data_IF_340885392673
#
_entry.id   IF_340885392673
#
_cell.length_a   1.000
_cell.length_b   1.000
_cell.length_c   1.000
_cell.angle_alpha   90.00
_cell.angle_beta   90.00
_cell.angle_gamma   90.00
#
_symmetry.space_group_name_H-M   'P 1'
#
loop_
_entity.id
_entity.type
_entity.pdbx_description
1 polymer ?
#
# COMPACT_ATOMS: atom_id res chain seq x y z
N UNK A 1 23.81 16.12 -9.68
CA UNK A 1 22.32 15.90 -9.37
C UNK A 1 22.88 14.98 -7.71
N UNK A 2 23.68 15.01 -7.13
CA UNK A 2 23.68 14.77 -5.93
C UNK A 2 23.71 14.91 -4.58
N UNK A 3 24.46 16.56 -4.41
CA UNK A 3 24.06 17.56 -3.40
C UNK A 3 22.72 17.25 -2.82
N UNK A 4 22.05 17.96 -3.83
CA UNK A 4 20.50 18.37 -3.59
C UNK A 4 19.36 16.96 -2.77
N UNK A 5 19.72 16.13 -3.44
CA UNK A 5 19.51 14.61 -2.80
C UNK A 5 19.84 14.11 -1.46
N UNK A 6 21.04 14.70 -1.16
CA UNK A 6 21.35 14.68 0.20
C UNK A 6 21.15 15.49 1.31
N UNK A 7 21.28 17.13 0.78
CA UNK A 7 20.20 17.57 1.88
C UNK A 7 18.77 17.47 2.48
N UNK A 8 18.18 16.86 1.21
CA UNK A 8 16.53 16.28 1.77
C UNK A 8 16.96 15.09 2.59
N UNK A 9 17.87 14.51 1.96
CA UNK A 9 17.54 13.14 3.18
C UNK A 9 17.57 13.18 4.05
N UNK A 10 18.74 14.10 4.64
CA UNK A 10 19.27 14.39 5.64
C UNK A 10 17.94 15.76 6.71
N UNK A 11 17.35 16.47 5.94
CA UNK A 11 16.34 17.28 6.36
C UNK A 11 14.72 16.14 6.87
N UNK A 12 14.79 15.03 6.28
CA UNK A 12 14.09 13.80 6.11
C UNK A 12 13.96 13.54 7.91
N UNK A 13 15.67 12.90 7.62
CA UNK A 13 15.84 12.09 8.58
C UNK A 13 15.67 13.21 10.11
N UNK A 14 16.27 14.17 9.81
CA UNK A 14 16.25 15.13 11.18
C UNK A 14 14.42 15.58 11.31
N UNK A 15 13.57 15.02 10.45
CA UNK A 15 12.48 15.76 10.70
C UNK A 15 11.78 14.18 11.18
N UNK A 16 11.72 12.80 10.92
CA UNK A 16 11.23 11.69 11.52
C UNK A 16 12.03 11.68 13.06
N UNK A 17 12.82 12.35 13.63
CA UNK A 17 13.04 12.09 14.73
C UNK A 17 12.86 13.56 15.90
N UNK A 18 11.68 14.71 14.81
CA UNK A 18 11.88 15.73 15.40
C UNK A 18 9.84 15.70 16.07
N UNK A 19 9.90 16.19 17.65
CA UNK A 19 8.32 15.83 17.64
C UNK A 19 7.69 16.92 16.97
N UNK A 20 7.77 17.17 16.12
CA UNK A 20 6.35 17.92 15.16
C UNK A 20 5.31 17.86 14.95
N UNK A 21 4.30 18.90 15.15
CA UNK A 21 2.95 18.73 15.09
C UNK A 21 2.10 18.24 13.73
N UNK A 22 1.43 17.22 13.94
CA UNK A 22 0.86 16.59 12.82
C UNK A 22 0.27 17.48 11.25
N UNK A 23 -0.44 19.11 11.64
CA UNK A 23 -0.56 19.34 10.70
C UNK A 23 0.58 20.50 9.96
N UNK A 24 2.06 20.62 10.84
CA UNK A 24 3.79 20.46 10.01
C UNK A 24 3.88 19.41 9.23
N UNK A 25 3.85 18.24 9.91
CA UNK A 25 4.27 16.98 9.09
C UNK A 25 3.30 16.86 7.52
N UNK A 26 2.23 17.19 8.09
CA UNK A 26 1.12 16.56 6.88
C UNK A 26 1.45 17.74 5.68
N UNK A 27 1.72 19.00 5.96
CA UNK A 27 2.05 20.27 4.92
C UNK A 27 3.42 19.97 4.21
N UNK A 28 4.47 19.56 5.14
CA UNK A 28 5.76 18.85 4.76
C UNK A 28 5.84 17.68 3.71
N UNK A 29 4.64 16.79 4.01
CA UNK A 29 4.12 16.01 3.06
C UNK A 29 3.43 16.12 1.84
N UNK A 30 2.61 16.67 1.77
CA UNK A 30 1.87 17.26 0.73
C UNK A 30 2.58 18.22 -0.36
N UNK A 31 3.67 18.86 0.18
CA UNK A 31 4.54 19.88 -0.62
C UNK A 31 5.49 18.40 -1.24
N UNK A 32 5.99 17.65 -0.57
CA UNK A 32 7.12 16.50 -1.69
C UNK A 32 5.88 16.06 -2.71
N UNK A 33 4.90 15.24 -2.32
CA UNK A 33 3.96 14.74 -2.97
C UNK A 33 3.74 15.96 -4.77
N UNK A 34 3.28 17.10 -4.24
CA UNK A 34 3.16 17.95 -5.17
C UNK A 34 4.29 18.11 -5.67
N UNK A 35 5.60 18.23 -5.44
CA UNK A 35 6.85 18.58 -6.09
C UNK A 35 7.15 17.10 -7.31
N UNK A 36 6.68 16.10 -6.30
CA UNK A 36 6.86 14.96 -7.19
C UNK A 36 5.98 14.73 -8.72
N UNK A 37 4.82 15.40 -8.37
CA UNK A 37 3.64 15.23 -9.25
C UNK A 37 3.85 16.10 -10.24
N UNK A 38 4.82 17.34 -9.95
CA UNK A 38 5.42 17.96 -11.30
C UNK A 38 6.22 17.83 -11.30
N UNK A 39 7.36 16.99 -11.16
CA UNK A 39 8.62 16.12 -11.77
C UNK A 39 7.59 15.04 -12.63
N UNK A 40 6.63 14.49 -12.73
CA UNK A 40 6.33 13.47 -13.52
C UNK A 40 5.41 13.64 -14.84
N UNK A 41 5.63 13.10 -16.12
CA UNK A 41 5.80 13.06 -17.04
C UNK A 41 3.85 12.53 -16.87
N UNK A 42 3.62 13.16 -18.04
CA UNK A 42 1.67 13.00 -18.42
C UNK A 42 1.35 12.47 -19.79
N UNK A 43 0.30 11.84 -19.61
CA UNK A 43 -0.57 11.22 -21.18
C UNK A 43 -0.09 10.14 -22.11
N UNK A 44 -0.37 10.07 -22.97
CA UNK A 44 -0.85 8.60 -23.35
C UNK A 44 0.81 8.17 -23.75
N UNK A 45 1.73 8.97 -24.55
CA UNK A 45 2.97 8.95 -24.85
C UNK A 45 4.02 8.50 -23.53
N UNK A 46 4.07 9.34 -22.94
CA UNK A 46 4.68 8.90 -21.52
C UNK A 46 4.33 7.98 -21.05
N UNK A 47 2.74 7.49 -20.72
CA UNK A 47 2.49 6.06 -20.59
C UNK A 47 2.83 5.03 -21.08
N UNK A 48 2.90 5.04 -22.43
CA UNK A 48 3.53 4.06 -23.16
C UNK A 48 4.76 3.90 -23.32
N UNK A 49 6.17 4.75 -22.78
CA UNK A 49 7.55 4.92 -23.20
C UNK A 49 7.73 4.31 -21.82
N UNK A 50 7.17 4.84 -20.44
CA UNK A 50 7.32 4.51 -19.17
C UNK A 50 6.88 2.42 -19.26
N UNK A 51 5.93 2.09 -19.61
CA UNK A 51 5.43 0.98 -20.00
C UNK A 51 6.34 -0.06 -20.82
N UNK A 52 7.15 0.71 -21.68
CA UNK A 52 8.28 0.13 -22.56
C UNK A 52 9.62 -0.19 -21.37
N UNK A 53 9.83 1.09 -21.17
CA UNK A 53 11.02 1.11 -19.68
C UNK A 53 10.82 -0.25 -18.53
N UNK A 54 9.74 -0.27 -18.17
CA UNK A 54 9.16 -0.63 -16.94
C UNK A 54 9.56 -2.47 -17.80
N UNK A 55 9.13 -2.87 -18.66
CA UNK A 55 9.39 -4.07 -19.81
C UNK A 55 10.96 -4.66 -19.48
N UNK A 56 11.72 -4.03 -19.67
CA UNK A 56 13.12 -3.99 -19.36
C UNK A 56 13.65 -4.22 -18.32
N UNK A 57 12.80 -4.31 -17.34
CA UNK A 57 13.64 -4.63 -15.33
C UNK A 57 12.96 -5.90 -15.55
N UNK A 58 13.75 -6.36 -14.34
CA UNK A 58 13.35 -7.65 -13.81
C UNK A 58 12.17 -7.63 -13.19
N UNK A 59 11.31 -8.63 -13.01
CA UNK A 59 9.97 -9.29 -12.13
C UNK A 59 9.99 -8.23 -10.88
N UNK A 60 11.08 -8.61 -10.31
CA UNK A 60 11.33 -7.82 -8.81
C UNK A 60 12.80 -7.94 -8.89
N UNK A 61 13.55 -6.54 -8.18
CA UNK A 61 13.98 -5.99 -7.95
C UNK A 61 14.69 -5.97 -5.99
N UNK A 62 15.64 -6.13 -5.58
CA UNK A 62 15.60 -6.19 -3.96
C UNK A 62 14.93 -7.05 -3.18
N UNK A 63 14.22 -8.02 -3.56
CA UNK A 63 13.85 -9.18 -2.93
C UNK A 63 13.39 -9.70 -1.69
N UNK A 64 14.89 -9.48 -0.98
CA UNK A 64 15.11 -9.60 0.12
C UNK A 64 14.92 -8.87 1.21
N UNK A 65 15.48 -7.95 0.51
CA UNK A 65 15.53 -6.40 1.42
C UNK A 65 13.81 -5.55 1.74
N UNK A 66 13.19 -6.14 0.84
CA UNK A 66 11.74 -5.72 0.62
C UNK A 66 11.34 -6.41 1.81
N UNK A 67 11.44 -7.76 2.00
CA UNK A 67 10.76 -8.44 3.00
C UNK A 67 11.43 -8.08 4.34
N UNK A 68 13.14 -7.65 4.63
CA UNK A 68 13.83 -7.56 5.73
C UNK A 68 13.06 -5.78 6.25
N UNK A 69 12.59 -4.94 5.42
CA UNK A 69 12.29 -3.80 5.42
C UNK A 69 11.08 -3.85 6.23
N UNK A 70 10.09 -4.66 5.52
CA UNK A 70 9.05 -4.05 5.38
C UNK A 70 7.75 -4.97 6.06
N UNK A 71 7.73 -6.44 6.05
CA UNK A 71 7.29 -7.61 6.44
C UNK A 71 7.86 -8.10 8.04
N UNK A 72 8.74 -8.01 8.72
CA UNK A 72 9.34 -8.56 10.05
C UNK A 72 8.97 -7.86 11.07
N UNK A 73 7.69 -7.21 10.99
CA UNK A 73 7.52 -6.92 12.51
C UNK A 73 6.64 -8.19 13.35
N UNK A 74 6.98 -7.63 14.50
CA UNK A 74 6.35 -8.60 15.04
C UNK A 74 4.58 -8.75 15.10
N UNK A 75 3.48 -9.64 15.25
CA UNK A 75 2.12 -10.03 14.75
C UNK A 75 1.36 -9.07 15.70
N UNK A 76 2.08 -8.78 16.67
CA UNK A 76 1.86 -8.19 17.99
C UNK A 76 1.14 -6.45 17.39
N UNK A 77 2.15 -6.41 16.96
CA UNK A 77 2.31 -4.73 16.22
C UNK A 77 1.00 -4.47 15.22
N UNK A 78 0.91 -5.74 14.45
CA UNK A 78 -0.09 -5.58 13.50
C UNK A 78 -1.72 -5.52 14.07
N UNK A 79 -1.54 -6.54 14.94
CA UNK A 79 -2.82 -6.54 15.86
C UNK A 79 -2.98 -4.91 16.68
N UNK A 80 -2.53 -4.53 16.67
CA UNK A 80 -2.33 -3.13 17.59
C UNK A 80 -3.07 -1.86 16.94
N UNK A 81 -2.72 -2.09 15.47
CA UNK A 81 -2.70 -1.58 14.44
C UNK A 81 -3.92 -1.65 13.12
N UNK A 82 -3.99 -3.04 13.21
CA UNK A 82 -5.44 -3.19 11.94
C UNK A 82 -6.92 -3.73 12.40
N UNK A 83 -7.51 -3.81 11.42
CA UNK A 83 -8.87 -4.10 11.96
C UNK A 83 -8.89 -6.13 12.29
N UNK A 84 -9.95 -6.37 12.71
CA UNK A 84 -10.11 -7.79 13.05
C UNK A 84 -9.69 -8.75 11.83
N UNK A 85 -9.78 -8.49 10.35
CA UNK A 85 -9.56 -9.47 9.47
C UNK A 85 -7.88 -9.30 9.25
N UNK A 86 -7.25 -8.35 9.94
CA UNK A 86 -5.89 -7.80 9.67
C UNK A 86 -5.51 -7.85 8.40
N UNK A 87 -6.19 -6.91 7.91
CA UNK A 87 -6.30 -6.63 6.15
C UNK A 87 -5.12 -5.30 5.87
N UNK A 88 -4.28 -5.72 5.48
CA UNK A 88 -2.72 -4.81 5.44
C UNK A 88 -2.45 -4.71 3.75
N UNK A 89 -3.93 -4.01 3.61
CA UNK A 89 -4.52 -3.26 2.36
C UNK A 89 -5.36 -2.20 2.40
N UNK A 90 -6.02 -1.52 1.13
CA UNK A 90 -7.01 -0.24 1.26
C UNK A 90 -8.30 -0.90 1.85
N UNK A 91 -8.49 -0.40 2.77
CA UNK A 91 -9.84 -0.88 2.92
C UNK A 91 -11.22 0.16 2.25
N UNK A 92 -12.46 0.13 2.23
CA UNK A 92 -13.29 1.14 1.88
C UNK A 92 -14.27 1.01 2.54
N UNK A 93 -14.70 2.69 2.87
CA UNK A 93 -15.47 3.45 3.35
C UNK A 93 -16.46 4.19 2.73
N UNK A 94 -17.51 3.11 2.48
CA UNK A 94 -18.83 4.02 1.46
C UNK A 94 -19.18 5.21 1.60
N UNK A 95 -19.77 4.97 2.97
CA UNK A 95 -20.23 6.46 3.89
C UNK A 95 -19.23 7.39 4.34
N UNK A 96 -17.94 6.84 4.57
CA UNK A 96 -16.88 7.64 5.49
C UNK A 96 -16.77 7.72 7.18
N UNK A 97 -17.90 7.12 7.67
CA UNK A 97 -18.51 6.69 9.23
C UNK A 97 -18.16 5.37 9.48
N UNK A 98 -17.57 4.57 8.52
CA UNK A 98 -17.79 3.18 8.88
C UNK A 98 -16.38 2.77 10.21
N UNK A 99 -16.18 1.80 10.59
CA UNK A 99 -15.29 1.28 11.47
C UNK A 99 -14.49 1.00 10.47
N UNK A 100 -13.17 0.65 11.32
CA UNK A 100 -12.35 -0.28 10.12
C UNK A 100 -12.33 -1.25 10.07
N UNK A 101 -13.37 -1.49 10.78
CA UNK A 101 -13.75 -3.46 11.21
C UNK A 101 -14.46 -3.60 9.95
N UNK A 102 -15.83 -2.35 9.59
CA UNK A 102 -16.71 -2.84 8.86
C UNK A 102 -15.99 -1.99 7.50
N UNK A 103 -14.98 -1.60 7.38
CA UNK A 103 -14.65 -1.26 5.96
C UNK A 103 -13.45 -2.28 5.40
N UNK A 104 -13.10 -2.77 6.70
CA UNK A 104 -11.94 -4.00 6.05
C UNK A 104 -12.92 -5.08 5.66
N UNK A 105 -14.27 -5.62 5.69
CA UNK A 105 -15.26 -5.88 5.50
C UNK A 105 -15.93 -5.83 4.12
N UNK A 106 -16.14 -4.80 3.62
CA UNK A 106 -16.53 -3.62 2.52
C UNK A 106 -15.37 -4.00 1.30
N UNK A 107 -13.95 -3.76 1.62
CA UNK A 107 -13.30 -3.79 0.67
C UNK A 107 -12.92 -5.14 0.36
N UNK A 108 -13.21 -6.25 1.14
CA UNK A 108 -12.91 -7.57 0.69
C UNK A 108 -13.82 -8.10 0.29
N UNK A 109 -15.38 -8.02 0.21
CA UNK A 109 -16.37 -8.19 -0.48
C UNK A 109 -16.23 -7.12 -2.22
N UNK A 110 -16.20 -5.85 -2.21
CA UNK A 110 -15.26 -5.63 -3.45
C UNK A 110 -14.81 -6.19 -4.17
N UNK A 111 -13.45 -6.64 -3.09
CA UNK A 111 -12.67 -7.60 -4.26
C UNK A 111 -13.01 -8.24 -5.01
N UNK A 112 -14.07 -9.63 -3.93
CA UNK A 112 -14.88 -10.77 -4.30
C UNK A 112 -15.72 -10.47 -5.57
N UNK A 113 -16.41 -9.09 -5.61
CA UNK A 113 -17.22 -8.84 -6.59
C UNK A 113 -16.59 -8.77 -7.83
N UNK A 114 -15.75 -7.74 -7.68
CA UNK A 114 -15.05 -7.27 -9.09
C UNK A 114 -14.20 -8.37 -9.78
N UNK A 115 -13.92 -9.40 -8.94
CA UNK A 115 -12.51 -10.36 -9.41
C UNK A 115 -13.71 -11.45 -9.68
N UNK A 116 -15.31 -11.43 -9.49
CA UNK A 116 -16.27 -12.36 -10.06
C UNK A 116 -16.20 -13.84 -9.05
N UNK A 117 -15.88 -13.85 -8.31
CA UNK A 117 -15.72 -15.32 -7.34
C UNK A 117 -16.76 -15.80 -6.83
N UNK A 118 -16.68 -16.92 -7.03
CA UNK A 118 -17.92 -17.83 -7.02
C UNK A 118 -17.65 -19.25 -6.21
N UNK A 119 -18.61 -20.11 -5.57
CA UNK A 119 -18.55 -21.15 -5.48
C UNK A 119 -18.08 -22.07 -6.40
N UNK A 120 -16.85 -23.51 -5.60
CA UNK A 120 -16.41 -24.40 -6.88
C UNK A 120 -15.18 -23.75 -7.40
N UNK A 121 -15.00 -22.53 -7.49
CA UNK A 121 -13.72 -22.22 -7.75
C UNK A 121 -12.12 -22.77 -7.08
N UNK A 122 -11.68 -23.03 -7.68
CA UNK A 122 -9.66 -23.04 -6.98
C UNK A 122 -9.47 -21.75 -7.13
N UNK A 123 -8.50 -21.01 -6.15
CA UNK A 123 -8.77 -19.91 -5.60
C UNK A 123 -6.99 -19.64 -5.51
N UNK A 124 -5.77 -19.06 -5.92
CA UNK A 124 -4.78 -18.53 -5.19
C UNK A 124 -4.98 -16.96 -5.12
N UNK A 125 -4.34 -16.76 -3.89
CA UNK A 125 -3.83 -15.37 -3.86
C UNK A 125 -2.41 -15.10 -3.48
N UNK A 126 -2.38 -14.24 -4.32
CA UNK A 126 -0.76 -13.93 -4.52
C UNK A 126 -0.14 -12.72 -3.45
N UNK A 127 0.97 -12.94 -2.67
CA UNK A 127 1.01 -11.91 -1.63
C UNK A 127 -0.41 -11.96 -0.64
N UNK A 128 -0.47 -12.99 -0.27
CA UNK A 128 -1.98 -13.25 0.56
C UNK A 128 -1.88 -12.19 2.25
N UNK A 129 -0.72 -11.56 2.57
CA UNK A 129 -0.28 -11.09 3.83
C UNK A 129 -0.74 -11.96 5.12
N UNK A 130 -1.48 -11.51 6.06
CA UNK A 130 -2.14 -12.38 7.23
C UNK A 130 -3.28 -13.24 6.73
N UNK A 131 -3.51 -13.60 5.48
CA UNK A 131 -4.56 -13.91 4.98
C UNK A 131 -6.45 -13.37 4.88
N UNK A 132 -5.90 -11.97 4.92
CA UNK A 132 -7.03 -11.14 5.29
C UNK A 132 -8.39 -11.78 4.32
N UNK A 133 -7.64 -11.46 3.10
CA UNK A 133 -8.79 -12.32 1.85
C UNK A 133 -9.10 -13.77 2.12
N UNK A 134 -7.69 -14.73 2.04
CA UNK A 134 -8.15 -16.31 2.50
C UNK A 134 -8.97 -16.54 3.13
N UNK A 135 -9.16 -16.04 4.32
CA UNK A 135 -10.11 -16.30 4.93
C UNK A 135 -11.21 -16.12 4.54
N UNK A 136 -11.43 -14.84 4.31
CA UNK A 136 -12.57 -14.49 3.86
C UNK A 136 -13.50 -15.36 2.90
N UNK A 137 -12.68 -15.68 1.78
CA UNK A 137 -12.85 -16.50 0.45
C UNK A 137 -13.75 -17.78 1.12
N UNK A 138 -12.71 -18.55 2.02
CA UNK A 138 -12.84 -19.80 2.72
C UNK A 138 -14.10 -19.99 3.28
N UNK A 139 -14.53 -18.49 4.53
CA UNK A 139 -16.07 -18.32 4.36
C UNK A 139 -17.24 -18.50 3.83
N UNK A 140 -16.73 -17.41 2.99
CA UNK A 140 -17.82 -17.44 1.59
C UNK A 140 -17.89 -18.36 0.93
N UNK A 141 -17.09 -19.62 0.41
CA UNK A 141 -17.09 -20.32 -0.30
C UNK A 141 -16.33 -21.56 0.11
N UNK A 142 -16.89 -22.26 0.98
CA UNK A 142 -16.77 -23.72 1.99
C UNK A 142 -15.99 -24.65 1.25
#
# INVERSE_FOLDING_TARGET
>A
MTATTTALATAIRLVERAPLPDPLTRAGVDFLCAMRKRSLGAGPEFEAQFARDMAEFPIAEHTKTANEQHYELPPRFFELTLGPRAKYSCCYYPKGTETLAEAELHALAETVAHAGLAEGQDILELGCGWGSLSLYMAEMFP
#
